data_IF_461538827316
#
_entry.id   IF_461538827316
#
_cell.length_a   1.000
_cell.length_b   1.000
_cell.length_c   1.000
_cell.angle_alpha   90.00
_cell.angle_beta   90.00
_cell.angle_gamma   90.00
#
_symmetry.space_group_name_H-M   'P 1'
#
loop_
_entity.id
_entity.type
_entity.pdbx_description
1 polymer ?
#
# COMPACT_ATOMS: atom_id res chain seq x y z
N UNK A 1 -14.92 -6.04 17.51
CA UNK A 1 -16.34 -6.08 16.11
C UNK A 1 -16.92 -4.70 16.18
N UNK A 2 -17.30 -4.11 17.43
CA UNK A 2 -17.55 -2.77 16.94
C UNK A 2 -16.93 -1.48 16.09
N UNK A 3 -15.23 -1.77 16.78
CA UNK A 3 -14.35 -0.99 15.84
C UNK A 3 -14.54 -0.94 14.53
N UNK A 4 -14.67 -2.51 13.82
CA UNK A 4 -14.41 -2.66 12.50
C UNK A 4 -15.82 -2.03 11.82
N UNK A 5 -16.91 -2.06 12.55
CA UNK A 5 -18.10 -1.75 12.05
C UNK A 5 -17.57 -0.33 11.54
N UNK A 6 -17.45 0.76 12.61
CA UNK A 6 -17.54 1.92 12.45
C UNK A 6 -16.34 2.24 11.39
N UNK A 7 -15.46 1.70 11.10
CA UNK A 7 -14.73 1.59 9.49
C UNK A 7 -14.93 1.52 8.75
N UNK A 8 -16.42 0.29 8.45
CA UNK A 8 -16.94 -0.36 7.20
C UNK A 8 -17.93 0.86 7.11
N UNK A 9 -18.76 1.56 7.79
CA UNK A 9 -19.68 2.46 7.88
C UNK A 9 -18.97 3.91 7.12
N UNK A 10 -17.97 4.16 8.08
CA UNK A 10 -17.23 5.41 7.25
C UNK A 10 -16.93 4.95 5.52
N UNK A 11 -16.30 4.08 5.35
CA UNK A 11 -16.35 3.59 4.23
C UNK A 11 -17.34 3.74 3.01
N UNK A 12 -18.53 3.08 3.76
CA UNK A 12 -19.78 2.95 3.01
C UNK A 12 -20.00 4.47 2.37
N UNK A 13 -19.63 5.37 3.90
CA UNK A 13 -20.32 6.86 3.51
C UNK A 13 -19.83 7.79 2.36
N UNK A 14 -18.17 7.22 2.79
CA UNK A 14 -17.62 7.55 1.30
C UNK A 14 -17.56 7.47 0.56
N UNK A 15 -18.03 5.95 0.02
CA UNK A 15 -18.44 5.96 -1.46
C UNK A 15 -20.08 6.28 -1.43
N UNK A 16 -20.36 6.53 -0.53
CA UNK A 16 -22.08 7.42 -1.53
C UNK A 16 -21.78 8.65 -1.45
N UNK A 17 -21.17 9.56 -0.60
CA UNK A 17 -20.30 10.53 -0.93
C UNK A 17 -20.07 10.97 -2.16
N UNK A 18 -18.96 10.24 -2.90
CA UNK A 18 -18.70 10.04 -3.84
C UNK A 18 -19.70 9.82 -5.08
N UNK A 19 -20.24 9.11 -4.80
CA UNK A 19 -21.06 8.47 -5.96
C UNK A 19 -22.54 10.13 -6.20
N UNK A 20 -22.51 10.66 -5.01
CA UNK A 20 -23.75 11.78 -4.93
C UNK A 20 -22.70 12.68 -5.64
N UNK A 21 -21.75 13.07 -6.26
CA UNK A 21 -21.02 14.30 -6.62
C UNK A 21 -20.94 15.44 -5.43
N UNK A 22 -20.91 14.97 -4.47
CA UNK A 22 -21.11 15.65 -2.93
C UNK A 22 -19.63 16.32 -2.36
N UNK A 23 -18.82 15.95 -3.51
CA UNK A 23 -17.47 16.21 -3.07
C UNK A 23 -17.05 17.51 -3.25
N UNK A 24 -16.28 18.61 -2.20
CA UNK A 24 -16.27 19.89 -2.65
C UNK A 24 -15.16 20.19 -3.72
N UNK A 25 -15.62 20.58 -4.81
CA UNK A 25 -14.55 21.11 -5.88
C UNK A 25 -13.00 21.47 -5.68
N UNK A 26 -13.28 22.47 -4.74
CA UNK A 26 -11.52 22.93 -3.83
C UNK A 26 -11.01 21.75 -3.16
N UNK A 27 -10.96 20.81 -3.36
CA UNK A 27 -10.53 19.99 -2.26
C UNK A 27 -9.83 18.52 -2.72
N UNK A 28 -9.91 18.33 -4.48
CA UNK A 28 -9.32 18.20 -5.48
C UNK A 28 -8.15 18.30 -5.89
N UNK A 29 -8.00 19.80 -6.02
CA UNK A 29 -6.33 20.16 -6.01
C UNK A 29 -5.52 20.15 -4.90
N UNK A 30 -6.04 19.45 -3.67
CA UNK A 30 -5.32 18.81 -2.87
C UNK A 30 -4.89 17.15 -3.15
N UNK A 31 -3.93 17.01 -2.97
CA UNK A 31 -3.53 15.44 -2.89
C UNK A 31 -3.88 15.13 -1.14
N UNK A 32 -4.54 15.22 -0.71
CA UNK A 32 -5.20 15.10 0.80
C UNK A 32 -4.66 13.35 0.96
N UNK A 33 -4.77 12.79 0.38
CA UNK A 33 -4.66 10.98 0.30
C UNK A 33 -3.40 10.89 0.46
N UNK A 34 -2.53 11.57 -0.01
CA UNK A 34 -1.39 11.59 -0.22
C UNK A 34 -0.60 12.24 1.34
N UNK A 35 -1.16 13.08 1.59
CA UNK A 35 -0.60 13.57 3.05
C UNK A 35 -0.83 12.79 4.08
N UNK A 36 -2.16 12.66 4.02
CA UNK A 36 -2.79 11.33 4.71
C UNK A 36 -1.82 10.24 5.09
N UNK A 37 -1.66 9.95 4.20
CA UNK A 37 -0.45 8.35 4.06
C UNK A 37 0.62 8.60 4.46
N UNK A 38 1.89 9.49 3.82
CA UNK A 38 2.44 10.39 4.54
C UNK A 38 2.39 10.76 6.01
N UNK A 39 1.37 10.93 6.42
CA UNK A 39 1.14 11.12 8.12
C UNK A 39 1.06 9.36 8.88
N UNK A 40 0.39 8.70 7.89
CA UNK A 40 0.41 7.39 8.20
C UNK A 40 1.46 6.32 8.51
N UNK A 41 1.98 6.69 7.44
CA UNK A 41 3.65 6.15 7.29
C UNK A 41 4.66 6.56 8.93
N UNK A 42 4.53 7.85 8.39
CA UNK A 42 5.33 8.51 9.98
C UNK A 42 4.99 7.85 11.10
N UNK A 43 3.52 7.86 10.95
CA UNK A 43 2.81 7.15 12.76
C UNK A 43 3.47 5.52 12.87
N UNK A 44 3.48 5.05 11.61
CA UNK A 44 3.57 3.49 11.73
C UNK A 44 5.09 3.38 12.07
N UNK A 45 6.32 4.35 11.19
CA UNK A 45 7.61 4.54 11.54
C UNK A 45 7.74 4.79 13.12
N UNK A 46 7.39 5.83 13.82
CA UNK A 46 6.99 5.99 15.41
C UNK A 46 6.71 5.12 16.09
N UNK A 47 5.82 3.90 15.44
CA UNK A 47 5.32 2.84 16.38
C UNK A 47 6.08 1.43 16.65
N UNK A 48 6.79 1.05 15.13
CA UNK A 48 8.23 0.60 14.93
C UNK A 48 9.08 1.07 15.96
N UNK A 49 9.74 2.08 15.73
CA UNK A 49 11.18 2.83 16.63
C UNK A 49 10.63 2.91 17.91
N UNK A 50 9.28 3.12 18.63
CA UNK A 50 9.52 2.78 20.12
C UNK A 50 9.11 1.59 20.57
N UNK A 51 9.41 0.36 19.54
CA UNK A 51 9.56 -0.82 20.11
C UNK A 51 10.71 -1.56 20.01
N UNK A 52 11.81 -1.56 21.07
CA UNK A 52 13.26 -2.30 20.95
C UNK A 52 12.95 -3.92 21.09
N UNK A 53 11.74 -4.38 21.15
CA UNK A 53 12.18 -5.99 21.05
C UNK A 53 11.62 -6.37 19.73
N UNK A 54 11.10 -5.08 18.82
CA UNK A 54 11.23 -5.59 17.50
C UNK A 54 12.65 -5.43 16.37
N UNK A 55 13.41 -4.33 16.89
CA UNK A 55 14.70 -3.56 16.38
C UNK A 55 15.37 -4.73 17.34
N UNK A 56 15.49 -5.12 18.15
CA UNK A 56 16.19 -6.53 18.96
C UNK A 56 16.01 -7.74 18.38
N UNK A 57 14.91 -8.18 17.50
CA UNK A 57 14.49 -9.06 16.52
C UNK A 57 15.62 -9.03 15.46
N UNK A 58 14.80 -8.14 14.51
CA UNK A 58 16.21 -8.44 13.74
C UNK A 58 17.55 -7.71 13.48
N UNK A 59 17.72 -7.49 14.73
CA UNK A 59 19.38 -7.26 15.12
C UNK A 59 20.23 -8.76 15.28
N UNK A 60 19.44 -9.95 15.74
CA UNK A 60 18.97 -11.35 16.22
C UNK A 60 18.75 -12.17 15.00
N UNK A 61 17.99 -11.73 13.99
CA UNK A 61 17.99 -12.71 12.50
C UNK A 61 19.34 -12.87 12.03
N UNK A 62 19.62 -14.65 11.95
CA UNK A 62 20.93 -14.36 11.42
C UNK A 62 20.76 -14.69 9.86
N UNK A 63 21.77 -14.06 8.75
CA UNK A 63 21.91 -13.30 7.76
C UNK A 63 21.33 -14.60 6.56
N UNK A 64 21.45 -15.89 6.94
CA UNK A 64 20.61 -16.80 6.69
C UNK A 64 18.96 -16.57 6.19
N UNK A 65 18.44 -16.13 6.98
CA UNK A 65 17.33 -15.48 7.21
C UNK A 65 16.84 -14.31 6.45
N UNK A 66 17.60 -13.43 5.70
CA UNK A 66 17.60 -12.83 4.82
C UNK A 66 17.36 -13.19 3.48
N UNK A 67 17.86 -14.33 3.23
CA UNK A 67 17.96 -15.31 2.14
C UNK A 67 16.15 -15.78 1.75
N UNK A 68 15.21 -15.81 2.84
CA UNK A 68 14.59 -15.86 2.84
C UNK A 68 13.38 -14.96 2.25
N UNK A 69 13.27 -13.48 2.56
CA UNK A 69 12.35 -12.45 2.05
C UNK A 69 12.87 -12.05 0.86
N UNK A 70 14.16 -12.27 0.39
CA UNK A 70 14.67 -12.25 -1.33
C UNK A 70 14.15 -12.84 -1.90
N UNK A 71 14.18 -14.51 -1.60
CA UNK A 71 13.24 -15.32 -2.22
C UNK A 71 12.33 -15.11 -2.58
N UNK A 72 11.34 -14.72 -1.52
CA UNK A 72 9.56 -14.36 -1.85
C UNK A 72 9.73 -13.24 -2.40
N UNK A 73 10.42 -12.16 -2.10
CA UNK A 73 10.05 -10.51 -3.02
C UNK A 73 10.50 -11.24 -4.98
N UNK A 74 11.32 -12.48 -4.90
CA UNK A 74 11.82 -12.50 -6.44
C UNK A 74 10.63 -13.57 -7.03
N UNK A 75 10.50 -14.50 -5.91
CA UNK A 75 9.40 -15.34 -6.54
C UNK A 75 7.95 -14.82 -6.90
N UNK A 76 7.54 -13.83 -5.76
CA UNK A 76 6.17 -12.92 -5.65
C UNK A 76 6.72 -12.05 -7.16
N UNK A 77 7.44 -11.59 -7.60
CA UNK A 77 7.47 -10.98 -8.62
C UNK A 77 7.68 -11.67 -9.86
N UNK A 78 8.30 -12.83 -10.02
CA UNK A 78 8.86 -13.46 -11.51
C UNK A 78 7.14 -14.40 -11.59
N UNK A 79 6.21 -14.78 -10.48
CA UNK A 79 5.35 -14.97 -10.41
C UNK A 79 3.83 -14.30 -11.29
N UNK A 80 3.97 -12.64 -10.80
CA UNK A 80 3.58 -11.56 -11.13
C UNK A 80 3.44 -11.40 -12.72
N UNK A 81 5.09 -11.09 -13.01
CA UNK A 81 5.39 -11.42 -14.55
C UNK A 81 5.28 -12.28 -15.43
N UNK A 82 5.18 -13.62 -15.11
CA UNK A 82 4.17 -14.80 -15.25
C UNK A 82 2.70 -14.46 -15.86
N UNK A 83 2.02 -13.81 -15.03
CA UNK A 83 0.96 -13.70 -14.84
C UNK A 83 0.25 -12.88 -15.72
N UNK A 84 1.31 -11.68 -15.73
CA UNK A 84 0.91 -10.22 -16.91
C UNK A 84 0.91 -10.79 -18.01
N UNK A 85 1.07 -12.23 -18.63
CA UNK A 85 0.89 -12.52 -19.95
C UNK A 85 -0.41 -12.56 -20.46
N UNK A 86 -1.51 -13.22 -19.31
CA UNK A 86 -2.85 -13.47 -18.87
C UNK A 86 -3.55 -12.02 -19.03
N UNK A 87 -2.98 -10.88 -18.99
CA UNK A 87 -3.56 -9.84 -18.47
C UNK A 87 -3.54 -8.76 -19.91
N UNK A 88 -3.64 -9.01 -21.09
CA UNK A 88 -3.08 -8.40 -22.17
C UNK A 88 -3.27 -6.72 -22.23
N UNK A 89 -3.96 -6.44 -21.39
CA UNK A 89 -4.49 -4.80 -21.49
C UNK A 89 -3.78 -3.94 -20.33
N UNK A 90 -3.04 -4.58 -19.24
CA UNK A 90 -1.63 -4.17 -18.45
C UNK A 90 -0.23 -4.54 -19.07
N UNK A 91 0.69 -3.11 -18.77
CA UNK A 91 2.32 -3.47 -18.70
C UNK A 91 2.15 -4.88 -17.63
N UNK A 92 3.49 -5.07 -18.38
CA UNK A 92 4.29 -5.94 -17.02
C UNK A 92 4.44 -5.69 -15.63
N UNK A 93 4.87 -4.30 -15.78
CA UNK A 93 5.06 -3.10 -14.81
C UNK A 93 4.15 -3.18 -13.87
N UNK A 94 2.96 -2.96 -14.48
CA UNK A 94 1.60 -2.14 -13.96
C UNK A 94 1.11 -3.85 -13.12
N UNK A 95 1.32 -4.80 -13.41
CA UNK A 95 0.86 -6.33 -12.68
C UNK A 95 2.08 -6.77 -11.90
N UNK A 96 3.32 -6.63 -11.86
CA UNK A 96 4.73 -6.46 -10.73
C UNK A 96 3.55 -5.45 -9.97
N UNK A 97 3.64 -4.51 -9.82
CA UNK A 97 3.79 -3.04 -8.98
C UNK A 97 2.68 -3.66 -8.32
N UNK A 98 1.34 -3.92 -9.02
CA UNK A 98 0.11 -4.25 -7.94
C UNK A 98 0.35 -5.80 -7.18
N UNK A 99 1.25 -6.43 -7.86
CA UNK A 99 1.38 -8.16 -6.95
C UNK A 99 2.43 -8.13 -5.99
N UNK A 100 3.47 -7.05 -6.45
CA UNK A 100 4.61 -6.82 -5.43
C UNK A 100 4.36 -6.81 -3.45
N UNK A 101 2.92 -6.03 -3.09
CA UNK A 101 2.42 -6.17 -1.99
C UNK A 101 3.33 -5.66 -1.02
N UNK A 102 4.51 -5.29 -1.08
CA UNK A 102 5.61 -4.33 -0.07
C UNK A 102 4.90 -3.31 0.68
N UNK A 103 3.93 -3.24 1.07
CA UNK A 103 3.19 -1.85 1.99
C UNK A 103 2.79 -0.94 0.36
N UNK A 104 2.33 -1.80 -0.41
CA UNK A 104 1.67 -1.13 -1.54
C UNK A 104 0.12 -0.70 -1.67
N UNK A 105 -0.25 -1.58 -0.99
CA UNK A 105 -1.89 -1.21 -0.53
C UNK A 105 -2.40 -0.01 -0.60
N UNK A 106 -1.63 1.09 0.06
CA UNK A 106 -2.42 2.48 0.32
C UNK A 106 -1.07 3.66 -0.50
N UNK A 107 0.11 3.67 -0.58
CA UNK A 107 0.56 4.20 -1.36
C UNK A 107 0.88 4.63 -2.70
N UNK A 108 1.21 3.13 -3.16
CA UNK A 108 1.45 3.08 -4.52
C UNK A 108 0.43 2.86 -5.44
N UNK A 109 -1.00 2.67 -4.81
CA UNK A 109 -2.06 3.04 -5.37
C UNK A 109 -2.38 4.89 -5.80
N UNK A 110 -2.18 5.51 -5.03
CA UNK A 110 -2.28 6.81 -5.07
C UNK A 110 -0.46 7.19 -6.14
N UNK A 111 0.38 6.72 -6.49
CA UNK A 111 1.45 6.91 -7.27
C UNK A 111 1.43 6.37 -8.04
N UNK A 112 0.77 5.60 -8.65
CA UNK A 112 0.44 4.42 -9.91
C UNK A 112 -0.79 5.74 -10.63
N UNK A 113 -1.36 6.33 -9.42
CA UNK A 113 -2.81 7.15 -10.21
C UNK A 113 -2.24 8.95 -10.88
N UNK A 114 -1.19 8.91 -10.53
CA UNK A 114 -0.17 9.91 -10.59
C UNK A 114 0.39 9.62 -12.21
N UNK A 115 -0.25 10.81 -12.86
CA UNK A 115 0.87 10.70 -14.38
C UNK A 115 2.30 10.80 -14.36
N UNK A 116 3.11 9.85 -15.13
CA UNK A 116 4.26 10.43 -15.25
C UNK A 116 4.91 11.72 -15.37
N UNK A 117 6.03 12.89 -15.04
CA UNK A 117 6.46 14.04 -15.77
C UNK A 117 6.76 13.96 -17.26
#
# INVERSE_FOLDING_TARGET
MRDSLIIVLFFAVGILLSCFDLYPSGLEQFNLSFYALCFLMFCVGISIGNNPHILLSFRRLSPKFFLLPVCTILGTLAGCYVSSFFFERHSSVDCMAVGAGFGYYSLSSIIITQPPP
#
